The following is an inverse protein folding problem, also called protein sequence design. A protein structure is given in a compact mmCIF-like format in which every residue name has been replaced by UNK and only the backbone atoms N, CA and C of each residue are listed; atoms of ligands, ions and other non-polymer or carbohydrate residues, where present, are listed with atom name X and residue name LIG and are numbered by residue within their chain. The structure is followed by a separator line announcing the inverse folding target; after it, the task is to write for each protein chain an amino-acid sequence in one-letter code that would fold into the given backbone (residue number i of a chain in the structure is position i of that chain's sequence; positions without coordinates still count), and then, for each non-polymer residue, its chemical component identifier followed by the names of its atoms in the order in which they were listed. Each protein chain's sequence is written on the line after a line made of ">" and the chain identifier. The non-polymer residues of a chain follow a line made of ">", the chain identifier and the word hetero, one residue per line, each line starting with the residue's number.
data_IF_792688349797
#
_entry.id   IF_792688349797
#
_cell.length_a   1.000
_cell.length_b   1.000
_cell.length_c   1.000
_cell.angle_alpha   90.00
_cell.angle_beta   90.00
_cell.angle_gamma   90.00
#
_symmetry.space_group_name_H-M   'P 1'
#
loop_
_entity.id
_entity.type
_entity.pdbx_description
1 polymer ?
#
# COMPACT_ATOMS: atom_id res chain seq x y z
N UNK A 1 13.74 -7.63 3.12
CA UNK A 1 13.10 -6.24 3.77
C UNK A 1 11.73 -6.09 2.76
N UNK A 2 10.62 -6.01 2.71
CA UNK A 2 9.08 -6.01 2.18
C UNK A 2 9.03 -4.87 2.18
N UNK A 3 8.76 -4.44 0.78
CA UNK A 3 8.04 -2.84 0.82
C UNK A 3 6.97 -1.90 0.99
N UNK A 4 6.69 -0.68 0.70
CA UNK A 4 5.37 -0.14 0.69
C UNK A 4 4.45 -0.74 -0.27
N UNK A 5 2.98 -1.00 -0.17
CA UNK A 5 2.16 -1.83 -0.86
C UNK A 5 1.37 -0.60 -2.07
N UNK A 6 0.74 -0.06 -3.11
CA UNK A 6 -0.32 0.46 -3.70
C UNK A 6 -1.12 1.41 -3.15
N UNK A 7 -0.76 2.24 -2.39
CA UNK A 7 -1.51 2.80 -1.12
C UNK A 7 -2.91 3.43 -1.20
N UNK A 8 -2.77 4.24 -2.82
CA UNK A 8 -4.66 5.04 -3.18
C UNK A 8 -4.95 4.90 -4.39
N UNK A 9 -6.08 4.44 -4.71
CA UNK A 9 -6.43 4.56 -6.27
C UNK A 9 -6.27 5.53 -6.74
N UNK A 10 -5.12 6.02 -8.12
CA UNK A 10 -4.90 6.74 -9.09
C UNK A 10 -6.54 7.40 -9.65
N UNK A 11 -6.81 6.59 -10.25
CA UNK A 11 -7.61 6.66 -10.72
C UNK A 11 -9.27 6.81 -10.42
N UNK A 12 -10.15 6.06 -10.76
CA UNK A 12 -12.28 6.26 -10.82
C UNK A 12 -12.31 6.34 -9.55
N UNK A 13 -11.61 5.88 -8.43
CA UNK A 13 -11.98 5.39 -7.56
C UNK A 13 -12.55 6.91 -6.53
N UNK A 14 -12.97 6.73 -5.15
CA UNK A 14 -13.65 7.68 -4.53
C UNK A 14 -13.29 7.49 -3.35
N UNK A 15 -12.43 8.38 -2.52
CA UNK A 15 -12.53 8.56 -1.16
C UNK A 15 -13.83 8.94 -0.12
N UNK A 16 -14.61 8.93 -0.45
CA UNK A 16 -15.87 9.52 -0.19
C UNK A 16 -15.76 11.55 0.36
N UNK A 17 -16.69 11.85 1.38
CA UNK A 17 -16.98 12.82 1.87
C UNK A 17 -15.66 13.83 1.79
N UNK A 18 -14.81 13.05 2.39
CA UNK A 18 -13.30 13.51 3.56
C UNK A 18 -12.35 13.45 2.47
N UNK A 19 -12.64 13.15 1.68
CA UNK A 19 -11.47 12.17 0.54
C UNK A 19 -10.69 13.40 -0.47
N UNK A 20 -9.08 12.61 -0.69
CA UNK A 20 -8.28 13.47 -1.24
C UNK A 20 -8.85 13.31 -3.09
N UNK A 21 -8.68 14.84 -2.91
CA UNK A 21 -8.64 14.83 -4.40
C UNK A 21 -8.30 14.10 -5.40
N UNK A 22 -8.47 14.26 -6.86
CA UNK A 22 -7.56 12.69 -7.81
C UNK A 22 -6.00 13.41 -7.91
N UNK A 23 -5.62 14.62 -7.46
CA UNK A 23 -4.27 15.19 -7.86
C UNK A 23 -3.73 14.77 -6.52
N UNK A 24 -4.33 15.00 -5.32
CA UNK A 24 -3.51 14.57 -4.06
C UNK A 24 -3.21 13.12 -4.41
N UNK A 25 -4.36 12.01 -4.57
CA UNK A 25 -3.97 10.81 -4.89
C UNK A 25 -2.95 10.52 -5.80
N UNK A 26 -3.05 11.37 -6.71
CA UNK A 26 -1.78 10.97 -7.93
C UNK A 26 -0.29 11.37 -7.29
N UNK A 27 -0.17 12.54 -6.31
CA UNK A 27 0.66 12.95 -5.63
C UNK A 27 1.14 11.95 -4.84
N UNK A 28 0.29 11.76 -3.77
CA UNK A 28 0.22 10.52 -3.14
C UNK A 28 1.29 9.35 -3.45
N UNK A 29 0.75 8.45 -4.67
CA UNK A 29 0.83 7.40 -5.27
C UNK A 29 2.26 7.36 -5.98
N UNK A 30 2.63 8.61 -6.51
CA UNK A 30 3.79 9.10 -7.47
C UNK A 30 5.05 9.34 -5.88
N UNK A 31 4.96 9.89 -4.77
CA UNK A 31 5.65 9.79 -3.57
C UNK A 31 5.76 8.61 -3.11
N UNK A 32 4.98 7.87 -2.68
CA UNK A 32 5.18 6.38 -2.82
C UNK A 32 5.80 5.44 -3.27
N UNK A 33 5.97 5.46 -4.89
CA UNK A 33 6.56 4.88 -5.74
C UNK A 33 8.17 5.46 -6.07
N UNK A 34 8.10 6.80 -5.45
CA UNK A 34 9.76 7.35 -5.15
C UNK A 34 9.94 6.90 -3.84
N UNK A 35 9.72 6.57 -3.16
CA UNK A 35 9.89 5.77 -1.67
C UNK A 35 10.51 4.34 -1.85
N UNK A 36 9.40 3.84 -2.36
CA UNK A 36 9.79 2.05 -3.02
C UNK A 36 10.98 2.22 -3.72
N UNK A 37 11.22 2.99 -4.70
CA UNK A 37 12.50 3.23 -5.67
C UNK A 37 13.42 3.32 -4.49
N UNK A 38 13.78 4.35 -4.07
CA UNK A 38 14.87 4.39 -3.11
C UNK A 38 14.86 3.54 -1.66
N UNK A 39 14.16 3.03 -0.98
CA UNK A 39 14.25 1.60 -0.34
C UNK A 39 14.76 0.40 -1.10
N UNK A 40 14.51 -0.06 -2.39
CA UNK A 40 14.94 -1.27 -3.06
C UNK A 40 16.05 -0.81 -3.64
N UNK A 41 16.89 0.55 -3.68
CA UNK A 41 18.06 1.18 -3.99
C UNK A 41 19.04 0.50 -2.88
N UNK A 42 18.34 1.26 -1.80
CA UNK A 42 19.14 1.21 -0.15
C UNK A 42 19.20 -0.06 0.18
N UNK A 43 18.48 -0.93 -0.35
CA UNK A 43 18.17 -2.37 -0.23
C UNK A 43 19.18 -3.16 -0.35
N UNK A 44 19.55 -3.00 -2.30
CA UNK A 44 20.35 -3.28 -3.13
C UNK A 44 21.96 -3.27 -2.44
N UNK A 45 22.58 -2.19 -2.18
CA UNK A 45 23.68 -1.25 -1.74
C UNK A 45 23.85 -2.58 -0.42
N UNK A 46 23.41 -2.59 0.16
CA UNK A 46 23.07 -3.72 1.72
C UNK A 46 23.29 -5.02 1.42
N UNK A 47 23.35 -5.27 0.26
CA UNK A 47 22.83 -6.40 -0.03
C UNK A 47 21.51 -7.42 0.39
N UNK A 48 20.87 -6.84 0.75
CA UNK A 48 19.45 -6.81 1.51
C UNK A 48 18.66 -7.03 0.29
N UNK A 49 17.66 -8.26 0.01
CA UNK A 49 16.82 -8.60 -1.15
C UNK A 49 15.22 -7.69 -0.61
N UNK A 50 15.04 -6.97 -1.45
CA UNK A 50 13.75 -6.08 -2.07
C UNK A 50 12.72 -7.07 -2.21
N UNK A 51 11.85 -6.99 -1.32
CA UNK A 51 10.19 -7.68 -2.03
C UNK A 51 9.37 -6.07 -2.70
N UNK A 52 9.15 -6.37 -3.96
CA UNK A 52 7.83 -5.68 -4.26
C UNK A 52 6.26 -5.67 -4.01
N UNK A 53 5.84 -4.79 -2.80
CA UNK A 53 4.93 -5.04 -2.39
C UNK A 53 3.71 -4.34 -2.95
N UNK A 54 3.65 -3.30 -4.47
CA UNK A 54 3.06 -2.51 -5.22
C UNK A 54 2.21 -3.42 -5.68
N UNK A 55 3.09 -4.42 -6.43
CA UNK A 55 2.07 -5.42 -7.44
C UNK A 55 1.44 -6.37 -6.71
N UNK A 56 1.21 -6.58 -5.71
CA UNK A 56 -0.18 -7.84 -5.24
C UNK A 56 -1.35 -6.88 -4.50
N UNK A 57 -1.31 -6.05 -4.41
CA UNK A 57 -2.31 -4.52 -4.04
C UNK A 57 -3.13 -3.96 -5.43
N UNK A 58 -2.39 -4.09 -6.40
CA UNK A 58 -3.12 -3.19 -7.51
C UNK A 58 -4.74 -3.90 -7.41
N UNK A 59 -5.27 -2.84 -7.67
CA UNK A 59 -7.02 -3.28 -7.83
C UNK A 59 -7.23 -2.88 -5.87
N UNK A 60 -6.56 -3.52 -5.17
CA UNK A 60 -6.81 -3.55 -3.67
C UNK A 60 -6.42 -2.37 -2.85
N UNK A 61 -5.97 -0.89 -3.72
CA UNK A 61 -5.53 0.31 -2.71
C UNK A 61 -6.40 0.77 -2.24
N UNK A 62 -6.86 1.98 -1.46
CA UNK A 62 -7.38 3.50 -0.98
C UNK A 62 -8.11 3.49 -1.42
N UNK A 63 -9.64 3.96 -1.67
CA UNK A 63 -10.86 4.68 -2.54
C UNK A 63 -10.76 4.02 -3.89
N UNK A 64 -10.05 2.34 -3.88
CA UNK A 64 -11.29 1.23 -4.20
C UNK A 64 -12.37 0.86 -3.36
N UNK A 65 -13.48 -0.32 -4.13
CA UNK A 65 -14.69 -0.07 -3.82
C UNK A 65 -14.07 -0.82 -2.36
N UNK A 66 -15.28 -0.72 -1.18
CA UNK A 66 -14.88 -1.56 0.28
C UNK A 66 -14.91 -2.75 -0.12
N UNK A 67 -15.49 -3.63 -0.71
CA UNK A 67 -15.40 -5.00 -0.80
C UNK A 67 -14.14 -5.92 -1.52
N UNK A 68 -13.17 -4.74 -2.58
CA UNK A 68 -11.98 -5.03 -2.92
C UNK A 68 -10.88 -3.99 -2.07
N UNK A 69 -10.97 -3.09 -1.42
CA UNK A 69 -9.82 -2.63 -0.70
C UNK A 69 -9.35 -3.57 0.50
N UNK A 70 -7.98 -3.20 0.67
CA UNK A 70 -7.33 -4.17 1.40
C UNK A 70 -6.24 -2.95 2.08
N UNK A 71 -6.76 -1.91 1.79
CA UNK A 71 -5.58 -0.58 2.32
C UNK A 71 -7.06 0.58 3.03
N UNK A 72 -6.68 0.37 4.34
CA UNK A 72 -7.55 1.82 5.15
C UNK A 72 -7.82 3.08 4.41
N UNK A 73 -8.96 3.03 3.97
CA UNK A 73 -9.07 5.11 3.45
C UNK A 73 -8.87 5.79 4.66
N UNK A 74 -9.37 7.11 4.28
CA UNK A 74 -9.49 8.20 5.09
C UNK A 74 -11.54 8.12 6.03
N UNK A 75 -10.74 7.99 7.12
CA UNK A 75 -12.50 7.85 8.06
C UNK A 75 -12.75 9.09 8.48
N UNK A 76 -14.10 8.54 8.67
CA UNK A 76 -14.60 10.15 9.31
C UNK A 76 -14.65 10.15 10.39
N UNK A 77 -14.91 9.08 11.49
CA UNK A 77 -14.45 8.83 12.55
C UNK A 77 -13.08 9.30 12.67
N UNK A 78 -12.93 9.71 13.46
CA UNK A 78 -11.28 10.23 14.12
C UNK A 78 -10.70 9.61 14.94
N UNK A 79 -11.69 8.66 15.51
CA UNK A 79 -10.90 7.59 16.56
C UNK A 79 -10.32 6.41 15.66
N UNK A 80 -10.67 6.39 14.61
CA UNK A 80 -10.04 5.61 13.51
C UNK A 80 -8.74 5.87 12.84
N UNK A 81 -8.40 7.36 12.98
CA UNK A 81 -7.67 8.03 12.09
C UNK A 81 -6.04 7.11 12.30
N UNK A 82 -5.80 6.24 13.04
CA UNK A 82 -4.57 5.71 13.55
C UNK A 82 -4.06 4.16 12.04
N UNK A 83 -5.75 4.15 11.59
CA UNK A 83 -5.68 2.91 10.24
C UNK A 83 -5.49 3.22 9.54
N UNK A 84 -5.36 4.63 9.15
CA UNK A 84 -5.97 5.79 7.62
C UNK A 84 -3.88 5.15 6.87
N UNK A 85 -4.68 4.36 5.61
CA UNK A 85 -3.30 4.02 4.69
C UNK A 85 -2.48 2.87 5.42
N UNK A 86 -3.39 2.44 6.40
CA UNK A 86 -2.89 0.74 6.80
C UNK A 86 -3.28 -0.43 5.97
N UNK A 87 -2.40 -1.44 5.98
CA UNK A 87 -3.45 -2.42 5.69
C UNK A 87 -4.50 -3.11 6.42
N UNK A 88 -5.57 -3.38 6.07
CA UNK A 88 -6.90 -4.16 6.69
C UNK A 88 -6.54 -5.50 6.99
N UNK A 89 -7.01 -6.10 7.75
CA UNK A 89 -6.65 -7.88 8.19
C UNK A 89 -5.92 -8.36 7.07
N UNK A 90 -6.82 -8.80 5.52
CA UNK A 90 -6.25 -8.97 5.02
C UNK A 90 -5.14 -9.11 3.92
N UNK A 91 -4.97 -7.83 3.72
CA UNK A 91 -3.67 -6.96 3.44
C UNK A 91 -2.64 -7.46 3.72
N UNK A 92 -2.70 -7.21 5.69
CA UNK A 92 -1.65 -7.67 6.43
C UNK A 92 -1.25 -9.00 6.36
N UNK A 93 -2.04 -10.01 6.85
CA UNK A 93 -2.52 -11.01 7.77
C UNK A 93 -2.35 -12.19 6.39
N UNK A 94 -2.84 -11.72 5.19
CA UNK A 94 -2.71 -12.91 4.29
C UNK A 94 -1.60 -12.56 3.19
N UNK A 95 -1.72 -11.33 2.80
CA UNK A 95 -0.35 -10.54 1.56
C UNK A 95 0.81 -10.75 2.24
N UNK A 96 1.00 -9.66 3.12
CA UNK A 96 2.37 -9.69 3.60
C UNK A 96 2.54 -10.12 4.27
N UNK A 97 2.61 -11.39 4.90
CA UNK A 97 2.79 -12.39 5.51
C UNK A 97 2.98 -14.26 4.08
N UNK A 98 2.47 -14.13 3.10
CA UNK A 98 2.31 -14.91 2.06
C UNK A 98 3.57 -14.37 1.24
N UNK A 99 4.02 -12.97 0.84
CA UNK A 99 4.92 -12.13 0.61
C UNK A 99 6.30 -12.62 1.28
N UNK A 100 6.23 -12.48 2.56
CA UNK A 100 6.87 -12.98 3.40
C UNK A 100 7.64 -14.54 3.34
N UNK A 101 6.97 -15.27 3.43
CA UNK A 101 7.21 -17.02 3.72
C UNK A 101 7.74 -17.36 1.76
N UNK A 102 6.88 -16.78 0.92
CA UNK A 102 7.24 -17.16 -0.54
C UNK A 102 8.90 -16.14 -0.61
N UNK A 103 9.50 -15.52 -0.14
CA UNK A 103 10.60 -15.22 -0.26
C UNK A 103 11.80 -15.80 0.77
N UNK A 104 11.46 -16.27 1.81
CA UNK A 104 12.12 -16.95 3.03
C UNK A 104 12.23 -18.45 2.56
N UNK A 105 11.40 -19.47 1.47
CA UNK A 105 11.65 -20.17 0.91
C UNK A 105 12.65 -20.23 -0.34
N UNK A 106 13.66 -19.38 -0.43
CA UNK A 106 14.09 -19.36 -1.93
C UNK A 106 15.86 -19.25 -1.31
N UNK A 107 15.92 -19.66 -0.19
CA UNK A 107 16.45 -18.92 1.23
C UNK A 107 17.46 -20.36 1.23
#
# INVERSE_FOLDING_TARGET
>A
MLGYPRLVDEGAGSCGAIGLSALKRKQITHNADHLAAGIADAAGRAGVRFVEMRLPFIGHEACTPVATEWIHGVSSDLGLAYQTFHPKRYGHAVVYTYMLSAEISKL
#
